data_IF_771356913101
#
_entry.id   IF_771356913101
#
_cell.length_a   1.000
_cell.length_b   1.000
_cell.length_c   1.000
_cell.angle_alpha   90.00
_cell.angle_beta   90.00
_cell.angle_gamma   90.00
#
_symmetry.space_group_name_H-M   'P 1'
#
loop_
_entity.id
_entity.type
_entity.pdbx_description
1 polymer ?
#
# COMPACT_ATOMS: atom_id res chain seq x y z
N UNK A 1 -4.56 -10.13 25.77
CA UNK A 1 -3.87 -10.07 24.05
C UNK A 1 -3.81 -9.36 23.11
N UNK A 2 -2.63 -9.05 22.38
CA UNK A 2 -2.24 -7.84 21.94
C UNK A 2 -2.87 -8.06 20.52
N UNK A 3 -3.70 -7.01 20.25
CA UNK A 3 -4.09 -7.44 18.68
C UNK A 3 -2.67 -6.78 17.77
N UNK A 4 -3.38 -7.47 16.16
CA UNK A 4 -2.00 -7.59 15.40
C UNK A 4 -2.38 -5.90 15.17
N UNK A 5 -1.39 -5.42 13.84
CA UNK A 5 -1.40 -4.35 13.64
C UNK A 5 -1.91 -4.12 12.56
N UNK A 6 -3.43 -4.09 12.33
CA UNK A 6 -3.54 -3.87 10.75
C UNK A 6 -4.24 -3.16 10.60
N UNK A 7 -4.09 -2.54 9.52
CA UNK A 7 -4.23 -1.96 8.40
C UNK A 7 -4.74 -2.13 7.11
N UNK A 8 -5.86 -0.87 6.83
CA UNK A 8 -6.55 -1.65 5.45
C UNK A 8 -6.10 -0.68 4.47
N UNK A 9 -5.36 -1.38 3.49
CA UNK A 9 -4.70 -1.03 2.14
C UNK A 9 -6.49 -0.90 0.93
N UNK A 10 -6.47 -0.07 0.43
CA UNK A 10 -7.94 0.45 -0.44
C UNK A 10 -6.78 -0.10 -1.85
N UNK A 11 -7.38 -0.31 -2.82
CA UNK A 11 -6.80 0.23 -4.50
C UNK A 11 -7.92 0.65 -5.32
N UNK A 12 -7.04 1.33 -6.25
CA UNK A 12 -8.17 2.38 -7.06
C UNK A 12 -7.33 2.08 -8.36
N UNK A 13 -8.05 2.30 -9.54
CA UNK A 13 -7.82 2.30 -10.99
C UNK A 13 -6.83 1.04 -11.18
N UNK A 14 -5.41 1.35 -12.02
CA UNK A 14 -4.44 0.07 -12.41
C UNK A 14 -4.50 -0.83 -10.97
N UNK A 15 -4.03 -0.23 -9.67
CA UNK A 15 -3.68 -1.25 -8.70
C UNK A 15 -4.58 -2.29 -8.24
N UNK A 16 -6.01 -1.58 -8.58
CA UNK A 16 -6.94 -2.46 -8.41
C UNK A 16 -7.46 -3.62 -9.01
N UNK A 17 -7.13 -3.11 -10.47
CA UNK A 17 -6.72 -4.04 -11.17
C UNK A 17 -5.61 -5.13 -11.24
N UNK A 18 -4.96 -4.83 -10.61
CA UNK A 18 -4.00 -5.90 -10.37
C UNK A 18 -3.74 -6.93 -8.95
N UNK A 19 -4.62 -5.98 -8.63
CA UNK A 19 -4.21 -6.74 -6.75
C UNK A 19 -5.94 -7.64 -7.02
N UNK A 20 -6.87 -7.29 -8.01
CA UNK A 20 -8.24 -8.46 -8.37
C UNK A 20 -9.09 -8.13 -7.65
N UNK A 21 -9.16 -6.98 -6.29
CA UNK A 21 -9.65 -7.02 -5.55
C UNK A 21 -9.66 -4.75 -5.04
N UNK A 22 -10.97 -4.86 -4.12
CA UNK A 22 -11.22 -3.48 -3.53
C UNK A 22 -9.95 -3.23 -2.77
N UNK A 23 -10.06 -3.60 -1.86
CA UNK A 23 -8.95 -3.94 -0.51
C UNK A 23 -8.85 -4.89 -0.41
N UNK A 24 -7.52 -4.63 1.23
CA UNK A 24 -6.45 -5.64 1.55
C UNK A 24 -6.79 -5.40 2.91
N UNK A 25 -6.75 -6.22 4.09
CA UNK A 25 -6.60 -5.98 5.26
C UNK A 25 -5.20 -6.93 5.53
N UNK A 26 -3.80 -6.09 6.26
CA UNK A 26 -2.74 -6.50 5.98
C UNK A 26 -1.88 -5.94 7.84
N UNK A 27 -1.17 -6.80 8.04
CA UNK A 27 -0.70 -6.82 9.42
C UNK A 27 0.79 -6.07 8.76
N UNK A 28 0.86 -4.47 9.24
CA UNK A 28 2.03 -4.13 9.12
C UNK A 28 2.55 -2.88 10.21
N UNK A 29 3.34 -2.23 10.54
CA UNK A 29 3.61 -1.02 11.68
C UNK A 29 5.14 0.08 10.69
N UNK A 30 4.95 -0.45 9.51
CA UNK A 30 5.28 0.74 8.32
C UNK A 30 5.34 0.74 7.17
N UNK A 31 5.29 1.78 6.35
CA UNK A 31 4.79 1.64 4.61
C UNK A 31 5.74 0.16 4.54
N UNK A 32 7.11 0.15 4.40
CA UNK A 32 7.64 -0.30 4.13
C UNK A 32 7.00 -1.97 4.07
N UNK A 33 7.06 -2.72 5.56
CA UNK A 33 5.86 -3.39 5.63
C UNK A 33 4.76 -3.77 4.97
N UNK A 34 3.98 -2.63 4.91
CA UNK A 34 2.58 -2.96 4.24
C UNK A 34 2.95 -3.01 2.60
N UNK A 35 3.78 -2.68 2.35
CA UNK A 35 3.83 -2.91 0.66
C UNK A 35 4.65 -4.19 0.60
N UNK A 36 5.35 -4.73 1.60
CA UNK A 36 6.08 -6.14 1.53
C UNK A 36 4.56 -7.05 1.85
N UNK A 37 3.55 -6.74 2.23
CA UNK A 37 2.39 -7.64 2.61
C UNK A 37 1.31 -7.49 1.46
N UNK A 38 1.31 -6.60 0.81
CA UNK A 38 1.05 -6.20 -0.60
C UNK A 38 1.09 -6.99 -1.44
N UNK A 39 2.26 -7.02 -1.74
CA UNK A 39 3.39 -8.17 -2.82
C UNK A 39 2.74 -9.19 -2.70
N UNK A 40 2.92 -9.40 -1.32
CA UNK A 40 2.98 -11.15 -1.53
C UNK A 40 1.76 -11.63 -1.33
N UNK A 41 0.36 -10.89 -0.99
CA UNK A 41 -0.68 -11.47 -1.01
C UNK A 41 -1.51 -10.68 -2.66
N UNK A 42 -0.95 -10.26 -3.41
CA UNK A 42 -1.37 -10.23 -4.86
C UNK A 42 -0.17 -9.81 -5.66
N UNK A 43 -0.22 -11.62 -6.29
CA UNK A 43 0.87 -11.26 -6.99
C UNK A 43 1.24 -10.67 -8.48
N UNK A 44 -0.16 -9.79 -8.84
CA UNK A 44 -0.47 -8.83 -9.94
C UNK A 44 -0.03 -7.53 -9.62
N UNK A 45 0.50 -7.40 -8.19
CA UNK A 45 1.13 -6.24 -7.80
C UNK A 45 2.63 -6.81 -7.58
N UNK A 46 3.08 -7.59 -8.17
CA UNK A 46 5.25 -7.83 -8.00
C UNK A 46 5.85 -6.73 -8.70
N UNK A 47 6.36 -6.39 -7.82
CA UNK A 47 7.09 -5.34 -8.49
C UNK A 47 6.49 -3.82 -7.96
N UNK A 48 5.97 -3.52 -7.18
CA UNK A 48 5.31 -2.52 -6.56
C UNK A 48 7.17 -2.22 -5.95
N UNK A 49 7.31 -2.60 -5.60
CA UNK A 49 8.47 -1.94 -4.85
C UNK A 49 9.98 -1.98 -5.58
N UNK A 50 10.83 -0.71 -5.80
CA UNK A 50 12.23 -1.23 -6.07
C UNK A 50 12.76 -1.85 -5.48
N UNK A 51 14.08 -1.87 -6.00
CA UNK A 51 14.86 -2.87 -5.18
C UNK A 51 15.58 -2.32 -4.00
N UNK A 52 15.74 -0.99 -4.08
CA UNK A 52 15.47 -0.13 -2.56
C UNK A 52 14.90 -0.29 -1.67
N UNK A 53 13.79 -0.87 -1.97
CA UNK A 53 12.44 -1.16 -0.96
C UNK A 53 11.36 -0.21 -0.86
N UNK A 54 11.20 0.89 -1.86
CA UNK A 54 10.74 2.15 -2.17
C UNK A 54 9.66 2.05 -3.23
N UNK A 55 8.56 2.17 -2.89
CA UNK A 55 7.44 2.27 -4.07
C UNK A 55 7.87 2.84 -5.15
N UNK A 56 7.89 2.17 -6.35
CA UNK A 56 7.90 2.82 -7.58
C UNK A 56 7.44 3.86 -8.01
N UNK A 57 7.68 4.25 -8.82
CA UNK A 57 7.34 5.48 -9.47
C UNK A 57 6.20 5.27 -10.33
N UNK A 58 5.82 4.28 -10.37
CA UNK A 58 4.61 4.19 -11.38
C UNK A 58 2.97 4.43 -9.93
N UNK A 59 3.31 4.30 -9.12
CA UNK A 59 2.16 4.52 -7.95
C UNK A 59 2.48 5.47 -7.04
N UNK A 60 1.30 5.62 -6.20
CA UNK A 60 1.01 6.36 -5.41
C UNK A 60 0.65 6.12 -3.68
N UNK A 61 0.75 6.13 -2.68
CA UNK A 61 0.35 5.95 -1.85
C UNK A 61 -0.11 7.10 -0.86
N UNK A 62 -0.93 7.31 -0.33
CA UNK A 62 -1.44 7.70 0.27
C UNK A 62 -2.33 7.51 1.97
N UNK A 63 -2.26 8.21 3.02
CA UNK A 63 -2.61 7.88 4.08
C UNK A 63 -4.01 8.54 5.16
N UNK A 64 -4.99 7.85 5.14
CA UNK A 64 -6.22 8.42 5.35
C UNK A 64 -6.71 9.46 4.60
N UNK A 65 -6.03 9.40 2.76
CA UNK A 65 -6.44 10.62 1.62
C UNK A 65 -5.99 11.90 2.11
N UNK A 66 -5.43 11.88 3.56
CA UNK A 66 -4.65 13.58 3.96
C UNK A 66 -3.37 13.92 3.32
N UNK A 67 -2.27 12.85 2.72
CA UNK A 67 -0.96 13.31 2.31
C UNK A 67 -0.34 11.93 1.69
N UNK A 68 0.33 12.38 0.33
CA UNK A 68 1.31 11.17 0.18
C UNK A 68 1.83 10.91 0.42
N UNK A 69 2.77 9.51 0.92
CA UNK A 69 3.56 9.21 1.44
C UNK A 69 4.30 8.53 1.14
N UNK A 70 5.97 9.04 0.81
CA UNK A 70 7.36 8.50 0.37
C UNK A 70 8.23 7.63 1.01
N UNK A 71 8.13 8.14 2.62
CA UNK A 71 9.52 6.97 3.03
C UNK A 71 8.66 6.22 3.38
N UNK A 72 9.21 5.22 3.04
CA UNK A 72 8.90 3.88 3.71
C UNK A 72 8.96 3.46 5.00
N UNK A 73 10.09 4.35 5.61
CA UNK A 73 9.84 3.97 7.45
C UNK A 73 9.15 4.80 7.89
N UNK A 74 7.82 5.52 7.32
CA UNK A 74 6.87 5.73 8.30
C UNK A 74 5.66 4.72 8.96
N UNK A 75 5.54 5.26 10.04
CA UNK A 75 4.67 4.29 10.64
C UNK A 75 3.32 4.44 10.09
N UNK A 76 2.65 3.05 9.78
CA UNK A 76 1.22 3.35 9.98
C UNK A 76 0.45 2.69 11.49
N UNK A 77 -0.41 3.20 11.71
CA UNK A 77 -1.26 2.68 12.84
C UNK A 77 -2.37 1.92 12.70
N UNK A 78 -2.83 0.79 13.62
CA UNK A 78 -4.01 -0.35 13.75
C UNK A 78 -4.97 0.61 13.25
N UNK A 79 -5.78 0.04 12.37
CA UNK A 79 -7.00 0.87 11.70
C UNK A 79 -7.16 2.11 10.52
N UNK A 80 -5.36 2.12 10.17
CA UNK A 80 -5.50 3.32 9.23
C UNK A 80 -5.82 2.71 7.46
N UNK A 81 -6.31 3.67 6.97
CA UNK A 81 -6.98 3.38 5.43
C UNK A 81 -5.83 4.04 4.58
N UNK A 82 -5.06 3.25 3.39
CA UNK A 82 -3.85 3.35 3.14
C UNK A 82 -4.07 3.21 1.87
N UNK A 83 -4.43 3.83 0.65
CA UNK A 83 -4.50 4.25 -0.43
C UNK A 83 -3.62 4.16 -1.42
N UNK A 84 -3.61 3.18 -2.08
CA UNK A 84 -2.53 2.80 -3.61
C UNK A 84 -3.74 3.23 -4.72
N UNK A 85 -2.69 4.34 -5.36
CA UNK A 85 -3.63 4.79 -6.48
C UNK A 85 -2.43 4.39 -7.65
N UNK A 86 -2.73 4.77 -9.02
CA UNK A 86 -1.65 5.00 -9.97
C UNK A 86 -1.41 6.18 -9.55
N UNK A 87 0.09 6.28 -9.93
CA UNK A 87 1.00 7.67 -10.58
C UNK A 87 0.41 8.21 -11.55
N UNK A 88 -0.60 7.33 -12.80
CA UNK A 88 -0.47 7.92 -13.75
C UNK A 88 -1.99 8.35 -14.45
N UNK A 89 -2.85 8.34 -12.82
CA UNK A 89 -4.13 8.53 -12.93
C UNK A 89 -4.44 9.74 -13.60
N UNK A 90 -5.30 10.10 -14.67
CA UNK A 90 -5.48 11.16 -15.50
C UNK A 90 -4.72 11.58 -16.10
N UNK A 91 -3.47 10.97 -16.33
CA UNK A 91 -2.51 11.48 -17.56
C UNK A 91 -3.08 10.83 -18.66
#
# INVERSE_FOLDING_TARGET
MSARPVVTVEFYGVPRQRAGRAELEVAARTIGELLEAVEHACPGLAGLRRPDGRLTAHYLLSVEGRQFVSDVRQEVRPGDRVLLLSADAGG
#
